data_IF_604468333149
#
_entry.id   IF_604468333149
#
_cell.length_a   1.000
_cell.length_b   1.000
_cell.length_c   1.000
_cell.angle_alpha   90.00
_cell.angle_beta   90.00
_cell.angle_gamma   90.00
#
_symmetry.space_group_name_H-M   'P 1'
#
loop_
_entity.id
_entity.type
_entity.pdbx_description
1 polymer ?
#
# COMPACT_ATOMS: atom_id res chain seq x y z
N UNK A 1 -59.19 27.49 -6.13
CA UNK A 1 -58.07 28.27 -5.22
C UNK A 1 -57.00 27.96 -5.74
N UNK A 2 -55.98 28.40 -6.44
CA UNK A 2 -54.54 28.71 -7.27
C UNK A 2 -53.75 30.02 -7.09
N UNK A 3 -52.16 29.61 -6.62
CA UNK A 3 -51.88 30.65 -6.51
C UNK A 3 -50.61 30.52 -7.91
N UNK A 4 -51.04 31.96 -8.64
CA UNK A 4 -49.36 32.08 -9.26
C UNK A 4 -48.62 33.16 -8.77
N UNK A 5 -46.87 32.79 -8.81
CA UNK A 5 -46.34 33.93 -8.69
C UNK A 5 -45.40 34.31 -9.70
N UNK A 6 -45.45 35.43 -10.35
CA UNK A 6 -44.51 35.78 -11.39
C UNK A 6 -43.59 36.42 -10.19
N UNK A 7 -42.14 36.72 -11.00
CA UNK A 7 -41.88 36.93 -12.61
C UNK A 7 -40.32 36.84 -12.75
N UNK A 8 -39.43 36.49 -13.54
CA UNK A 8 -38.54 36.38 -14.04
C UNK A 8 -37.59 37.95 -15.04
N UNK A 9 -37.11 38.53 -14.91
CA UNK A 9 -36.26 39.68 -15.96
C UNK A 9 -35.13 39.79 -15.34
N UNK A 10 -33.89 39.95 -16.11
CA UNK A 10 -33.43 39.56 -17.50
C UNK A 10 -31.89 39.46 -17.97
N UNK A 11 -31.64 38.65 -18.58
CA UNK A 11 -30.29 38.56 -19.46
C UNK A 11 -29.57 39.70 -19.76
N UNK A 12 -28.55 40.33 -19.81
CA UNK A 12 -27.86 41.42 -20.52
C UNK A 12 -27.35 41.18 -21.30
N UNK A 13 -27.32 41.05 -22.99
CA UNK A 13 -26.72 40.88 -23.72
C UNK A 13 -25.81 41.91 -24.20
N UNK A 14 -24.65 42.30 -24.78
CA UNK A 14 -23.46 42.72 -25.67
C UNK A 14 -23.34 42.48 -26.97
N UNK A 15 -23.55 42.59 -27.53
CA UNK A 15 -23.19 42.85 -29.33
C UNK A 15 -23.32 44.25 -30.19
N UNK A 16 -22.10 44.36 -31.05
CA UNK A 16 -21.63 45.24 -31.87
C UNK A 16 -22.22 45.89 -32.76
N UNK A 17 -22.33 47.03 -33.03
CA UNK A 17 -23.19 48.36 -34.29
C UNK A 17 -22.62 48.36 -35.15
N UNK A 18 -23.75 48.85 -36.44
CA UNK A 18 -23.52 49.40 -37.50
C UNK A 18 -24.53 49.18 -38.73
N UNK A 19 -24.52 50.53 -39.31
CA UNK A 19 -25.38 50.55 -40.60
C UNK A 19 -26.65 51.61 -40.59
N UNK A 20 -25.87 52.56 -41.03
CA UNK A 20 -26.76 53.46 -41.98
C UNK A 20 -27.85 53.71 -42.45
N UNK A 21 -28.24 54.75 -42.35
CA UNK A 21 -29.45 55.78 -43.37
C UNK A 21 -30.94 55.15 -42.76
N UNK A 22 -32.23 55.90 -43.62
CA UNK A 22 -32.57 57.59 -44.16
C UNK A 22 -33.41 58.37 -43.31
N UNK A 23 -33.09 59.72 -43.87
CA UNK A 23 -34.17 60.38 -43.97
C UNK A 23 -35.93 60.44 -44.22
N UNK A 24 -36.12 61.57 -43.03
CA UNK A 24 -37.61 62.21 -43.63
C UNK A 24 -37.62 63.45 -42.49
N UNK A 25 -37.61 64.72 -42.86
CA UNK A 25 -38.07 66.05 -43.46
C UNK A 25 -38.95 66.36 -41.64
N UNK A 26 -37.99 68.13 -41.26
CA UNK A 26 -38.43 68.80 -41.20
C UNK A 26 -39.81 69.24 -40.86
N UNK A 27 -39.77 70.97 -40.32
CA UNK A 27 -38.28 72.12 -39.87
C UNK A 27 -39.03 72.68 -38.73
N UNK A 28 -38.49 74.07 -38.22
CA UNK A 28 -37.51 74.10 -37.15
C UNK A 28 -37.18 75.16 -36.15
N UNK A 29 -36.50 75.53 -35.49
CA UNK A 29 -35.97 76.69 -34.61
C UNK A 29 -34.78 76.78 -33.60
N UNK A 30 -33.95 77.49 -34.83
CA UNK A 30 -32.98 78.33 -33.93
C UNK A 30 -31.96 77.86 -33.20
N UNK A 31 -30.38 77.95 -32.74
CA UNK A 31 -29.54 78.26 -32.12
C UNK A 31 -28.86 79.91 -32.46
N UNK A 32 -28.40 80.38 -31.27
CA UNK A 32 -26.89 80.00 -30.83
C UNK A 32 -26.95 80.76 -29.05
N UNK A 33 -25.81 81.24 -28.85
CA UNK A 33 -24.25 81.11 -29.09
C UNK A 33 -23.07 81.17 -27.59
N UNK A 34 -22.13 81.70 -27.72
CA UNK A 34 -21.01 81.51 -26.88
C UNK A 34 -21.28 80.89 -25.60
N UNK A 35 -19.47 81.25 -24.55
CA UNK A 35 -18.46 81.71 -24.71
C UNK A 35 -17.42 80.77 -23.87
N UNK A 36 -16.36 81.39 -24.05
CA UNK A 36 -15.08 80.61 -23.38
C UNK A 36 -14.32 81.31 -22.36
N UNK A 37 -13.26 81.31 -21.70
CA UNK A 37 -13.12 80.13 -20.54
C UNK A 37 -12.21 80.91 -19.36
N UNK A 38 -11.20 79.98 -18.61
CA UNK A 38 -10.59 80.47 -18.20
C UNK A 38 -9.08 79.35 -18.22
N UNK A 39 -7.89 80.32 -18.80
CA UNK A 39 -6.27 79.50 -17.89
C UNK A 39 -6.19 80.18 -17.12
N UNK A 40 -4.77 79.78 -16.08
CA UNK A 40 -3.47 79.34 -16.41
C UNK A 40 -3.23 78.89 -15.07
N UNK A 41 -2.00 77.87 -15.08
CA UNK A 41 -0.72 77.88 -15.00
C UNK A 41 0.34 77.22 -15.40
N UNK A 42 1.38 77.37 -15.18
CA UNK A 42 2.49 76.45 -15.72
C UNK A 42 3.77 76.40 -14.76
N UNK A 43 3.47 75.24 -13.67
CA UNK A 43 4.47 74.87 -12.75
C UNK A 43 5.95 73.80 -13.07
N UNK A 44 6.77 74.87 -13.91
CA UNK A 44 7.95 74.66 -13.61
C UNK A 44 8.27 72.61 -13.61
N UNK A 45 8.99 72.22 -15.19
CA UNK A 45 9.92 71.29 -15.05
C UNK A 45 11.36 70.76 -13.99
N UNK A 46 11.26 70.02 -13.59
CA UNK A 46 12.42 69.39 -13.48
C UNK A 46 13.04 67.94 -13.82
N UNK A 47 13.84 67.26 -14.83
CA UNK A 47 14.17 66.70 -15.52
C UNK A 47 15.09 66.09 -14.38
N UNK A 48 15.24 64.55 -14.47
CA UNK A 48 16.65 63.82 -14.17
C UNK A 48 16.40 62.24 -14.67
N UNK A 49 16.73 62.17 -15.85
CA UNK A 49 17.75 60.78 -16.48
C UNK A 49 17.03 59.95 -16.40
N UNK A 50 16.51 59.35 -17.71
CA UNK A 50 16.58 57.58 -17.91
C UNK A 50 17.06 56.63 -17.36
N UNK A 51 16.32 55.47 -16.13
CA UNK A 51 17.28 54.44 -16.25
C UNK A 51 16.28 53.47 -17.30
N UNK A 52 17.33 52.12 -16.76
CA UNK A 52 17.20 50.90 -18.18
C UNK A 52 16.08 50.47 -17.48
N UNK A 53 15.60 49.11 -18.70
CA UNK A 53 14.42 48.35 -18.43
C UNK A 53 13.21 48.89 -18.09
N UNK A 54 11.77 48.94 -18.38
CA UNK A 54 10.90 49.48 -18.45
C UNK A 54 9.70 48.07 -17.73
N UNK A 55 10.10 47.43 -16.30
CA UNK A 55 9.55 46.69 -15.59
C UNK A 55 8.94 47.79 -14.67
N UNK A 56 7.40 47.35 -14.44
CA UNK A 56 6.29 48.22 -13.68
C UNK A 56 6.80 47.70 -12.16
N UNK A 57 7.27 48.01 -11.03
CA UNK A 57 7.32 48.14 -9.63
C UNK A 57 6.56 47.34 -9.13
N UNK A 58 5.35 46.99 -9.46
CA UNK A 58 4.44 46.15 -9.40
C UNK A 58 4.44 44.48 -9.67
N UNK A 59 4.97 44.50 -11.03
CA UNK A 59 5.49 43.25 -11.87
C UNK A 59 6.65 42.40 -11.01
N UNK A 60 8.02 43.90 -11.18
CA UNK A 60 8.76 43.35 -10.22
C UNK A 60 8.47 42.70 -8.42
N UNK A 61 7.60 43.49 -7.94
CA UNK A 61 7.52 42.53 -6.61
C UNK A 61 6.60 41.67 -6.90
N UNK A 62 5.59 41.31 -7.86
CA UNK A 62 5.25 39.98 -7.90
C UNK A 62 5.87 38.93 -7.86
N UNK A 63 6.85 39.36 -8.83
CA UNK A 63 7.96 38.24 -9.56
C UNK A 63 8.94 37.92 -8.15
N UNK A 64 9.03 39.09 -7.20
CA UNK A 64 10.26 38.92 -6.05
C UNK A 64 8.85 38.41 -4.81
N UNK A 65 7.81 38.36 -5.03
CA UNK A 65 7.18 37.19 -4.13
C UNK A 65 7.34 35.62 -4.44
N UNK A 66 6.98 35.50 -5.73
CA UNK A 66 7.27 34.57 -6.36
C UNK A 66 8.35 33.37 -5.87
N UNK A 67 9.43 34.14 -6.26
CA UNK A 67 10.36 33.74 -5.87
C UNK A 67 11.00 33.19 -4.52
N UNK A 68 10.24 34.11 -3.55
CA UNK A 68 10.10 34.25 -2.30
C UNK A 68 9.61 32.76 -1.45
N UNK A 69 8.64 32.61 -1.93
CA UNK A 69 7.58 31.49 -2.11
C UNK A 69 7.94 29.92 -2.16
N UNK A 70 8.61 29.83 -3.49
CA UNK A 70 10.14 28.93 -3.78
C UNK A 70 11.02 29.01 -3.13
N UNK A 71 11.55 29.63 -2.67
CA UNK A 71 12.65 29.60 -1.57
C UNK A 71 12.00 29.35 -0.69
N UNK A 72 10.77 29.81 0.52
CA UNK A 72 10.14 28.98 1.64
C UNK A 72 9.68 27.70 1.35
N UNK A 73 9.93 26.90 0.28
CA UNK A 73 8.71 25.89 0.05
C UNK A 73 10.36 24.68 0.03
N UNK A 74 11.43 25.08 -0.74
CA UNK A 74 12.67 24.28 -0.86
C UNK A 74 13.14 24.24 0.66
N UNK A 75 13.18 25.41 0.98
CA UNK A 75 13.65 25.94 2.51
C UNK A 75 12.96 24.46 3.29
N UNK A 76 11.13 24.68 3.64
CA UNK A 76 10.59 23.28 4.67
C UNK A 76 10.98 22.53 4.00
N UNK A 77 11.38 22.12 2.53
CA UNK A 77 11.44 20.45 2.31
C UNK A 77 12.90 19.88 3.42
N UNK A 78 14.21 21.16 2.42
CA UNK A 78 15.56 20.81 2.97
C UNK A 78 15.23 20.56 4.40
N UNK A 79 14.88 21.65 5.16
CA UNK A 79 14.74 21.78 6.82
C UNK A 79 14.31 20.44 6.98
N UNK A 80 12.78 19.76 6.25
CA UNK A 80 12.49 18.33 6.82
C UNK A 80 12.89 17.05 6.55
N UNK A 81 13.67 16.97 5.48
CA UNK A 81 15.02 16.31 5.11
C UNK A 81 15.72 16.14 5.99
N UNK A 82 16.73 17.17 6.41
CA UNK A 82 17.48 17.71 7.57
C UNK A 82 16.68 17.47 8.68
N UNK A 83 16.09 17.26 9.16
CA UNK A 83 15.09 17.11 10.91
C UNK A 83 14.89 15.57 10.52
N UNK A 84 14.58 14.53 9.78
CA UNK A 84 14.46 12.71 9.52
C UNK A 84 15.67 12.37 9.72
N UNK A 85 16.62 12.95 8.92
CA UNK A 85 18.57 12.64 8.91
C UNK A 85 18.65 12.54 10.19
N UNK A 86 18.72 13.76 11.07
CA UNK A 86 19.12 13.89 12.75
C UNK A 86 18.33 13.05 13.85
N UNK A 87 17.02 12.79 13.35
CA UNK A 87 16.27 11.58 14.27
C UNK A 87 17.14 10.50 13.72
N UNK A 88 17.17 10.38 12.44
CA UNK A 88 17.66 8.31 12.42
C UNK A 88 19.30 8.43 12.74
N UNK A 89 20.04 9.49 12.70
CA UNK A 89 21.44 9.66 13.36
C UNK A 89 21.13 9.08 14.66
N UNK A 90 20.31 9.96 15.44
CA UNK A 90 19.91 9.83 17.43
C UNK A 90 19.37 8.71 17.33
N UNK A 91 18.76 7.64 16.47
CA UNK A 91 18.21 6.57 16.76
C UNK A 91 19.04 5.44 16.62
N UNK A 92 19.96 5.63 15.72
CA UNK A 92 21.52 4.81 15.44
C UNK A 92 22.17 5.01 16.45
N UNK A 93 21.98 6.36 16.73
CA UNK A 93 22.93 6.41 17.90
C UNK A 93 22.80 5.69 19.52
N UNK A 94 21.72 6.05 19.62
CA UNK A 94 20.37 5.17 21.26
C UNK A 94 20.33 4.09 20.62
N UNK A 95 20.58 3.19 19.11
CA UNK A 95 20.40 1.43 19.27
C UNK A 95 22.29 1.16 19.14
N UNK A 96 23.24 2.04 18.67
CA UNK A 96 24.56 1.53 19.14
C UNK A 96 24.84 1.29 20.32
N UNK A 97 24.26 2.69 21.77
CA UNK A 97 24.08 2.52 22.84
C UNK A 97 23.99 1.68 23.75
N UNK A 98 22.52 0.78 23.23
CA UNK A 98 21.72 -0.09 23.87
C UNK A 98 22.81 -1.40 23.18
N UNK A 99 22.98 -1.75 21.84
CA UNK A 99 24.06 -2.78 21.50
C UNK A 99 25.27 -2.84 22.73
N UNK A 100 26.09 -1.93 22.87
CA UNK A 100 27.12 -1.72 23.74
C UNK A 100 26.78 -1.99 24.92
N UNK A 101 25.70 -1.48 25.76
CA UNK A 101 25.63 -1.92 27.11
C UNK A 101 24.69 -3.07 27.61
N UNK A 102 23.95 -3.97 26.22
CA UNK A 102 23.03 -5.35 26.25
C UNK A 102 24.59 -6.06 26.03
N UNK A 103 25.39 -6.79 26.55
CA UNK A 103 26.16 -7.78 26.17
C UNK A 103 25.62 -9.46 25.92
N UNK A 104 24.95 -9.44 24.68
CA UNK A 104 24.81 -10.76 23.99
C UNK A 104 26.05 -10.94 22.93
N UNK A 105 26.99 -11.78 22.83
CA UNK A 105 28.01 -11.59 21.75
C UNK A 105 27.68 -11.82 20.19
N UNK A 106 27.18 -10.48 19.82
CA UNK A 106 26.78 -10.98 18.63
C UNK A 106 28.11 -11.61 17.44
N UNK A 107 27.10 -12.71 17.33
CA UNK A 107 28.58 -13.62 16.48
C UNK A 107 29.24 -13.03 15.01
N UNK A 108 30.51 -13.01 14.92
CA UNK A 108 30.64 -12.30 13.86
C UNK A 108 30.49 -12.87 12.32
N UNK A 109 29.40 -12.15 12.10
CA UNK A 109 28.85 -12.08 10.66
C UNK A 109 29.96 -11.45 9.61
N UNK A 110 31.12 -12.94 9.84
CA UNK A 110 32.01 -13.39 9.04
C UNK A 110 30.98 -13.71 7.43
N UNK A 111 30.85 -13.26 6.35
CA UNK A 111 29.83 -13.55 4.94
C UNK A 111 30.05 -15.50 4.57
N UNK A 112 29.69 -16.24 5.71
CA UNK A 112 29.66 -17.58 5.15
C UNK A 112 28.40 -17.92 5.15
N UNK A 113 27.77 -17.43 4.43
CA UNK A 113 26.73 -18.42 2.90
C UNK A 113 25.62 -18.90 3.99
N UNK A 114 24.72 -17.62 4.18
CA UNK A 114 23.57 -17.68 4.81
C UNK A 114 22.28 -18.37 4.13
N UNK A 115 22.72 -18.51 2.12
CA UNK A 115 21.95 -18.80 1.64
C UNK A 115 22.31 -20.64 1.13
N UNK A 116 22.86 -20.96 2.44
CA UNK A 116 23.08 -22.77 2.29
C UNK A 116 22.38 -23.11 3.64
N UNK A 117 21.51 -22.57 4.46
CA UNK A 117 21.37 -23.12 5.72
C UNK A 117 19.80 -23.71 5.28
N UNK A 118 19.17 -25.16 5.39
CA UNK A 118 18.46 -25.74 5.15
C UNK A 118 16.77 -25.29 5.70
N UNK A 119 16.06 -24.36 4.42
CA UNK A 119 15.42 -23.61 4.87
C UNK A 119 14.10 -23.61 4.15
N UNK A 120 12.81 -23.62 4.40
CA UNK A 120 11.95 -23.11 3.25
C UNK A 120 10.50 -22.62 3.85
N UNK A 121 10.13 -21.80 3.13
CA UNK A 121 8.36 -21.15 3.24
C UNK A 121 7.77 -20.71 2.17
N UNK A 122 6.38 -21.37 2.37
CA UNK A 122 5.80 -21.43 1.20
C UNK A 122 4.45 -20.79 1.35
N UNK A 123 4.06 -20.15 0.49
CA UNK A 123 2.33 -19.67 0.89
C UNK A 123 1.19 -20.38 -0.01
N UNK A 124 -0.01 -20.33 0.89
CA UNK A 124 -1.00 -21.08 0.03
C UNK A 124 -1.33 -21.14 -1.44
N UNK A 125 -1.30 -22.18 -2.05
CA UNK A 125 -1.87 -22.17 -3.32
C UNK A 125 -3.07 -21.99 -3.45
N UNK A 126 -4.01 -20.72 -4.30
CA UNK A 126 -5.23 -20.74 -4.69
C UNK A 126 -5.70 -22.19 -6.03
N UNK A 127 -5.36 -23.14 -5.54
CA UNK A 127 -6.52 -24.19 -6.04
C UNK A 127 -8.08 -24.35 -6.76
N UNK A 128 -8.31 -24.38 -7.66
CA UNK A 128 -9.80 -23.87 -7.91
C UNK A 128 -10.19 -25.30 -8.91
N UNK A 129 -10.79 -26.20 -8.38
CA UNK A 129 -11.10 -27.68 -9.10
C UNK A 129 -10.97 -29.08 -8.18
N UNK A 130 -10.09 -29.55 -8.11
CA UNK A 130 -9.47 -30.58 -7.99
C UNK A 130 -8.75 -30.53 -6.48
N UNK A 131 -9.28 -30.86 -5.55
CA UNK A 131 -8.43 -31.15 -4.15
C UNK A 131 -7.58 -32.51 -3.61
N UNK A 132 -6.13 -32.70 -4.11
CA UNK A 132 -5.81 -33.72 -3.72
C UNK A 132 -6.03 -33.80 -2.42
N UNK A 133 -5.14 -35.16 -1.88
CA UNK A 133 -4.97 -35.67 -0.54
C UNK A 133 -3.89 -34.74 0.49
N UNK A 134 -3.26 -33.90 -0.30
CA UNK A 134 -2.19 -32.61 0.30
C UNK A 134 -2.64 -31.62 -0.41
N UNK A 135 -2.43 -30.98 0.91
CA UNK A 135 -2.53 -28.87 0.42
C UNK A 135 -0.86 -28.62 -0.32
N UNK A 136 -1.49 -28.00 -1.06
CA UNK A 136 -0.03 -27.56 -2.28
C UNK A 136 -0.16 -25.92 -1.96
N UNK A 137 1.28 -25.49 -2.30
CA UNK A 137 1.76 -24.31 -1.87
C UNK A 137 2.69 -23.60 -2.84
N UNK A 138 2.42 -22.50 -3.00
CA UNK A 138 3.31 -21.74 -3.91
C UNK A 138 5.03 -21.39 -3.28
N UNK A 139 6.05 -21.92 -3.85
CA UNK A 139 7.28 -21.96 -3.51
C UNK A 139 7.98 -20.91 -3.89
N UNK A 140 7.98 -19.58 -4.61
CA UNK A 140 8.62 -18.57 -5.36
C UNK A 140 8.10 -17.66 -5.56
N UNK A 141 6.85 -17.11 -5.43
CA UNK A 141 5.95 -15.73 -5.48
C UNK A 141 5.66 -15.20 -4.19
N UNK A 142 6.00 -14.02 -4.19
CA UNK A 142 5.57 -13.14 -2.73
C UNK A 142 6.91 -12.87 -1.55
N UNK A 143 6.58 -14.19 -0.89
CA UNK A 143 7.04 -13.95 0.32
C UNK A 143 7.47 -15.38 0.47
N UNK A 144 7.25 -16.45 -0.28
CA UNK A 144 7.92 -17.62 -0.31
C UNK A 144 9.47 -17.79 -0.90
N UNK A 145 9.81 -18.84 -0.38
CA UNK A 145 11.57 -19.03 -0.87
C UNK A 145 11.40 -20.84 -0.73
N UNK A 146 12.84 -21.55 -1.47
CA UNK A 146 13.19 -22.68 -0.53
C UNK A 146 14.54 -22.85 -0.79
N UNK A 147 15.63 -23.30 0.33
CA UNK A 147 16.95 -22.86 0.10
C UNK A 147 17.60 -24.15 0.83
N UNK A 148 19.04 -24.16 0.82
CA UNK A 148 19.74 -24.86 1.82
C UNK A 148 19.54 -26.04 1.33
N UNK A 149 19.39 -26.47 0.14
CA UNK A 149 18.95 -28.16 0.03
C UNK A 149 17.83 -28.65 0.72
N UNK A 150 16.49 -28.01 1.44
CA UNK A 150 15.32 -28.18 1.01
C UNK A 150 14.63 -28.20 -0.60
N UNK A 151 13.87 -29.00 -1.01
CA UNK A 151 13.32 -29.52 -2.12
C UNK A 151 11.69 -29.51 -2.50
N UNK A 152 10.93 -28.66 -3.01
CA UNK A 152 9.73 -28.60 -3.07
C UNK A 152 9.45 -29.47 -4.06
N UNK A 153 8.18 -30.31 -4.04
CA UNK A 153 7.54 -31.27 -5.19
C UNK A 153 6.17 -30.95 -5.38
N UNK A 154 5.85 -30.34 -6.38
CA UNK A 154 4.52 -29.75 -6.95
C UNK A 154 3.70 -30.56 -7.04
N UNK A 155 4.10 -32.21 -7.46
CA UNK A 155 3.13 -33.32 -7.33
C UNK A 155 2.89 -33.88 -6.45
N UNK A 156 3.50 -33.63 -5.42
CA UNK A 156 2.77 -34.13 -3.81
C UNK A 156 2.68 -33.76 -2.93
N UNK A 157 2.97 -32.03 -2.70
CA UNK A 157 2.73 -30.89 -2.45
C UNK A 157 3.58 -30.74 -1.08
N UNK A 158 4.65 -32.10 -1.19
CA UNK A 158 5.86 -32.06 0.05
C UNK A 158 7.19 -31.40 0.31
N UNK A 159 7.30 -30.80 1.18
CA UNK A 159 8.90 -30.19 1.36
C UNK A 159 9.47 -31.68 1.72
N UNK A 160 10.87 -31.98 0.66
CA UNK A 160 11.95 -33.17 0.99
C UNK A 160 13.33 -32.10 1.78
N UNK A 161 13.78 -32.94 2.79
CA UNK A 161 14.68 -32.75 3.85
C UNK A 161 15.85 -33.33 2.68
N UNK A 162 17.40 -32.61 2.02
CA UNK A 162 18.47 -33.58 1.80
C UNK A 162 19.32 -33.93 3.14
N UNK A 163 18.79 -33.36 4.55
CA UNK A 163 19.70 -33.70 5.15
C UNK A 163 18.99 -34.03 6.90
N UNK A 164 19.92 -35.13 7.78
CA UNK A 164 19.41 -35.15 8.51
C UNK A 164 19.50 -33.99 9.85
N UNK A 165 18.52 -34.10 10.92
CA UNK A 165 18.77 -32.59 11.42
C UNK A 165 17.40 -32.47 12.92
N UNK A 166 17.86 -31.38 13.40
CA UNK A 166 16.58 -31.17 14.17
C UNK A 166 16.18 -29.72 13.46
N UNK A 167 14.66 -29.81 12.89
CA UNK A 167 14.12 -29.09 12.22
C UNK A 167 12.82 -28.25 13.19
N UNK A 168 12.89 -26.68 12.87
CA UNK A 168 11.47 -26.47 13.17
C UNK A 168 10.53 -26.19 12.11
N UNK A 169 9.30 -27.36 11.84
CA UNK A 169 8.60 -27.21 11.16
C UNK A 169 7.20 -26.24 11.72
N UNK A 170 6.73 -25.91 10.90
CA UNK A 170 5.19 -24.77 11.07
C UNK A 170 4.24 -24.41 9.68
N UNK A 171 3.09 -24.47 10.01
CA UNK A 171 2.15 -24.39 9.04
C UNK A 171 0.66 -23.65 10.25
N UNK A 172 0.21 -22.72 9.22
CA UNK A 172 -0.74 -22.08 9.66
C UNK A 172 -1.33 -22.60 8.47
N UNK A 173 -2.94 -22.70 8.72
CA UNK A 173 -4.48 -22.71 7.89
C UNK A 173 -5.43 -21.51 8.28
N UNK A 174 -6.13 -21.54 7.03
CA UNK A 174 -7.30 -20.76 7.74
C UNK A 174 -8.33 -20.75 6.65
N UNK A 175 -9.56 -20.85 7.21
CA UNK A 175 -11.05 -21.57 6.81
C UNK A 175 -12.11 -21.08 6.93
N UNK A 176 -13.03 -20.80 5.94
CA UNK A 176 -14.01 -19.47 5.57
C UNK A 176 -14.82 -20.54 5.92
N UNK A 177 -16.20 -21.14 6.63
CA UNK A 177 -16.72 -21.80 7.03
C UNK A 177 -18.36 -20.69 5.83
N UNK A 178 -18.80 -21.44 5.44
CA UNK A 178 -20.16 -20.39 4.77
C UNK A 178 -21.32 -20.51 5.79
N UNK A 179 -21.69 -21.84 6.01
CA UNK A 179 -23.15 -22.15 6.73
C UNK A 179 -22.15 -22.67 8.02
N UNK A 180 -21.98 -22.02 9.32
CA UNK A 180 -21.15 -22.65 10.27
C UNK A 180 -21.91 -22.81 12.00
N UNK A 181 -22.03 -24.19 11.90
CA UNK A 181 -23.00 -25.35 12.70
C UNK A 181 -22.32 -25.30 13.89
N UNK A 182 -22.72 -25.28 14.91
CA UNK A 182 -22.14 -25.71 16.88
C UNK A 182 -21.18 -27.23 16.35
N UNK A 183 -21.82 -28.11 15.31
CA UNK A 183 -20.65 -29.40 14.86
C UNK A 183 -20.09 -29.14 14.22
N UNK A 184 -19.80 -27.86 13.48
CA UNK A 184 -18.76 -28.10 12.65
C UNK A 184 -17.44 -27.88 13.15
N UNK A 185 -16.55 -28.47 12.02
CA UNK A 185 -14.90 -28.57 12.80
C UNK A 185 -13.81 -28.77 11.84
N UNK A 186 -12.60 -28.71 12.11
CA UNK A 186 -12.10 -29.51 10.98
C UNK A 186 -10.39 -30.00 11.87
N UNK A 187 -10.23 -30.78 10.65
CA UNK A 187 -8.34 -31.14 11.22
C UNK A 187 -7.69 -30.54 10.34
N UNK A 188 -6.28 -30.00 10.82
CA UNK A 188 -5.35 -29.98 10.42
C UNK A 188 -4.43 -30.09 10.97
N UNK A 189 -3.74 -30.86 10.01
CA UNK A 189 -2.44 -31.97 10.38
C UNK A 189 -1.30 -31.65 9.56
N UNK A 190 -0.19 -32.00 10.17
CA UNK A 190 1.14 -32.08 9.44
C UNK A 190 1.85 -33.42 9.63
N UNK A 191 2.47 -34.28 8.78
CA UNK A 191 2.63 -35.28 8.46
C UNK A 191 4.07 -35.61 7.71
N UNK A 192 4.84 -36.86 8.16
CA UNK A 192 5.83 -37.07 6.91
C UNK A 192 5.91 -38.44 6.31
N UNK A 193 6.14 -38.67 5.34
CA UNK A 193 6.49 -40.02 4.41
C UNK A 193 8.12 -40.02 3.97
N UNK A 194 7.96 -41.40 4.27
CA UNK A 194 9.72 -42.16 3.27
C UNK A 194 9.24 -42.97 2.72
N UNK A 195 10.34 -43.18 1.73
CA UNK A 195 10.42 -44.29 0.47
C UNK A 195 9.97 -45.79 1.38
N UNK A 196 10.84 -46.06 2.52
CA UNK A 196 10.66 -47.58 2.84
C UNK A 196 9.05 -47.71 4.47
N UNK A 197 8.53 -46.67 4.18
CA UNK A 197 7.36 -46.96 4.88
C UNK A 197 6.41 -46.66 3.96
N UNK A 198 4.94 -47.34 3.78
CA UNK A 198 4.18 -47.28 3.21
C UNK A 198 3.11 -46.31 4.03
N UNK A 199 2.77 -46.40 5.43
CA UNK A 199 2.08 -45.70 6.27
C UNK A 199 2.61 -44.09 6.77
N UNK A 200 2.07 -42.75 6.19
CA UNK A 200 2.31 -41.60 6.61
C UNK A 200 2.48 -41.66 8.30
N UNK A 201 3.36 -40.71 8.80
CA UNK A 201 3.56 -40.92 10.75
C UNK A 201 3.12 -38.88 10.92
N UNK A 202 2.34 -38.83 10.99
CA UNK A 202 1.74 -37.54 11.78
C UNK A 202 2.74 -36.81 12.96
N UNK A 203 3.01 -35.96 12.64
CA UNK A 203 4.14 -34.77 13.79
C UNK A 203 3.60 -34.48 13.95
N UNK A 204 2.21 -33.64 13.91
CA UNK A 204 1.44 -32.88 14.95
C UNK A 204 -0.01 -32.63 14.18
N UNK A 205 -1.33 -32.44 15.03
CA UNK A 205 -2.25 -32.40 14.39
C UNK A 205 -2.97 -31.56 15.65
N UNK A 206 -4.04 -30.68 14.83
CA UNK A 206 -5.02 -30.04 15.41
C UNK A 206 -6.57 -30.78 15.70
N UNK A 207 -7.31 -30.84 16.17
CA UNK A 207 -8.89 -30.84 15.84
C UNK A 207 -9.28 -29.02 16.53
N UNK A 208 -9.38 -28.73 15.33
CA UNK A 208 -10.79 -27.23 16.31
C UNK A 208 -12.00 -27.63 15.92
N UNK A 209 -12.49 -27.55 16.97
CA UNK A 209 -14.49 -27.34 17.06
C UNK A 209 -15.14 -26.43 17.60
N UNK A 210 -16.47 -26.24 17.84
CA UNK A 210 -17.05 -25.49 18.92
C UNK A 210 -16.66 -23.99 18.52
N UNK A 211 -16.25 -23.83 17.36
CA UNK A 211 -16.23 -21.90 17.06
C UNK A 211 -17.08 -21.17 16.74
N UNK A 212 -18.23 -22.09 15.86
CA UNK A 212 -19.62 -21.46 15.52
C UNK A 212 -20.64 -21.67 16.75
N UNK A 213 -21.19 -20.27 16.47
CA UNK A 213 -22.28 -19.68 17.96
C UNK A 213 -23.60 -20.48 17.23
N UNK A 214 -24.40 -20.46 17.82
CA UNK A 214 -25.83 -21.29 18.26
C UNK A 214 -26.87 -20.05 16.56
N UNK A 215 -26.33 -19.09 16.49
CA UNK A 215 -27.40 -18.13 16.21
C UNK A 215 -26.72 -17.80 14.81
N UNK A 216 -25.88 -18.30 13.18
CA UNK A 216 -25.58 -17.13 12.65
C UNK A 216 -24.93 -18.44 11.42
N UNK A 217 -26.37 -18.03 10.76
CA UNK A 217 -26.11 -18.44 9.20
C UNK A 217 -25.49 -17.83 8.33
N UNK A 218 -24.47 -17.08 9.05
CA UNK A 218 -23.64 -16.47 8.92
C UNK A 218 -22.19 -16.67 8.68
N UNK A 219 -21.37 -16.33 7.04
CA UNK A 219 -19.79 -17.09 6.80
C UNK A 219 -19.38 -16.52 8.23
N UNK A 220 -18.17 -17.97 8.47
CA UNK A 220 -17.38 -17.94 9.93
C UNK A 220 -16.07 -18.22 9.78
N UNK A 221 -14.80 -17.13 9.68
CA UNK A 221 -13.21 -17.56 9.64
C UNK A 221 -12.49 -18.11 11.16
N UNK A 222 -12.33 -18.88 10.63
CA UNK A 222 -11.09 -20.00 11.73
C UNK A 222 -10.35 -20.21 11.38
N UNK A 223 -9.12 -20.91 12.34
CA UNK A 223 -7.64 -20.74 11.80
C UNK A 223 -6.87 -21.94 12.53
N UNK A 224 -5.99 -22.46 12.06
CA UNK A 224 -4.89 -23.26 13.26
C UNK A 224 -3.66 -22.81 12.43
N UNK A 225 -2.97 -23.15 13.32
CA UNK A 225 -1.54 -22.90 13.73
C UNK A 225 -1.21 -24.07 14.29
N UNK A 226 0.08 -24.70 13.92
CA UNK A 226 0.94 -25.77 14.05
C UNK A 226 2.47 -25.57 14.28
N UNK A 227 3.37 -25.93 15.05
CA UNK A 227 4.82 -25.57 14.88
C UNK A 227 5.51 -26.91 16.21
N UNK A 228 6.50 -27.76 15.53
CA UNK A 228 7.41 -28.40 16.82
C UNK A 228 8.27 -28.27 16.23
N UNK A 229 9.72 -28.08 17.06
CA UNK A 229 10.97 -28.85 17.06
C UNK A 229 11.03 -30.49 16.67
N UNK A 230 11.76 -30.61 15.54
CA UNK A 230 11.25 -32.55 15.37
C UNK A 230 12.59 -33.12 14.56
N UNK A 231 13.18 -34.38 14.46
CA UNK A 231 13.61 -34.90 14.01
C UNK A 231 13.73 -35.44 12.79
N UNK A 232 14.19 -34.83 11.72
CA UNK A 232 13.96 -35.32 10.20
C UNK A 232 15.32 -35.89 9.77
N UNK A 233 14.91 -37.12 9.10
CA UNK A 233 15.96 -37.85 8.68
C UNK A 233 16.30 -37.71 6.86
N UNK A 234 17.49 -37.42 6.77
CA UNK A 234 17.66 -37.48 4.97
C UNK A 234 16.96 -38.13 4.56
N UNK A 235 16.24 -37.89 2.94
CA UNK A 235 14.97 -37.63 1.85
C UNK A 235 13.55 -37.76 3.33
N UNK A 236 13.44 -36.94 4.10
CA UNK A 236 11.66 -37.46 4.62
C UNK A 236 11.46 -36.43 3.92
N UNK A 237 10.09 -36.83 3.52
CA UNK A 237 9.00 -35.80 2.84
C UNK A 237 8.10 -35.19 4.05
N UNK A 238 7.71 -34.31 4.12
CA UNK A 238 6.74 -32.89 4.78
C UNK A 238 5.95 -32.46 4.13
N UNK A 239 4.60 -33.29 4.76
CA UNK A 239 3.11 -32.66 4.39
C UNK A 239 2.46 -31.85 4.84
N UNK A 240 1.68 -30.96 4.27
CA UNK A 240 0.26 -30.59 5.33
C UNK A 240 -0.78 -31.10 4.67
N UNK A 241 -2.33 -31.33 5.64
CA UNK A 241 -3.75 -31.84 5.12
C UNK A 241 -4.32 -30.94 5.91
N UNK A 242 -6.12 -30.65 5.45
CA UNK A 242 -6.94 -30.43 6.60
C UNK A 242 -7.94 -31.26 5.80
N UNK A 243 -8.81 -31.50 6.96
CA UNK A 243 -10.18 -32.06 6.96
C UNK A 243 -11.55 -31.40 5.41
N UNK A 244 -10.93 -30.23 5.22
CA UNK A 244 -11.96 -29.66 4.41
C UNK A 244 -11.23 -28.72 3.86
N UNK A 245 -10.69 -28.95 3.01
CA UNK A 245 -9.72 -28.31 1.53
C UNK A 245 -10.68 -27.36 0.74
N UNK A 246 -11.57 -27.39 0.43
CA UNK A 246 -12.63 -26.63 -0.31
C UNK A 246 -12.98 -25.44 0.58
N UNK A 247 -12.73 -25.29 1.92
CA UNK A 247 -13.02 -23.84 2.46
C UNK A 247 -11.89 -23.30 3.26
N UNK A 248 -10.99 -23.24 2.53
CA UNK A 248 -9.20 -22.75 2.99
C UNK A 248 -9.61 -21.04 2.23
N UNK A 249 -9.51 -20.56 3.43
CA UNK A 249 -9.20 -18.81 2.88
C UNK A 249 -8.10 -18.75 1.40
N UNK A 250 -8.73 -18.29 0.31
CA UNK A 250 -7.86 -17.70 -0.44
C UNK A 250 -6.97 -16.29 -0.31
N UNK A 251 -7.11 -16.24 0.71
CA UNK A 251 -6.24 -14.76 0.94
C UNK A 251 -4.68 -15.07 0.67
N UNK A 252 -4.10 -14.36 0.42
CA UNK A 252 -2.32 -14.57 0.11
C UNK A 252 -1.65 -14.81 1.05
N UNK A 253 -2.00 -14.53 3.10
CA UNK A 253 -1.44 -14.51 3.80
C UNK A 253 -1.76 -15.51 5.07
N UNK A 254 -3.43 -16.25 4.83
CA UNK A 254 -3.83 -16.60 5.72
C UNK A 254 -3.67 -18.20 5.62
N UNK A 255 -2.79 -18.37 4.99
CA UNK A 255 -2.40 -19.64 4.61
C UNK A 255 -0.67 -19.89 4.21
N UNK A 256 0.23 -20.73 4.63
CA UNK A 256 1.71 -20.69 4.62
C UNK A 256 2.19 -22.22 5.46
N UNK A 257 3.16 -23.00 4.74
CA UNK A 257 3.59 -23.62 5.16
C UNK A 257 5.16 -23.84 5.41
N UNK A 258 6.30 -24.40 6.13
CA UNK A 258 7.58 -24.22 6.29
C UNK A 258 8.50 -24.51 7.12
N UNK A 259 9.81 -25.21 6.99
CA UNK A 259 10.81 -25.27 7.91
C UNK A 259 11.77 -24.44 8.30
N UNK A 260 12.51 -25.26 8.86
CA UNK A 260 14.23 -24.42 8.93
C UNK A 260 14.94 -25.75 9.51
N UNK A 261 16.07 -26.03 9.33
CA UNK A 261 17.07 -26.69 10.36
C UNK A 261 17.50 -25.89 11.48
N UNK A 262 17.38 -26.16 12.65
CA UNK A 262 17.55 -25.27 13.78
C UNK A 262 19.77 -25.15 14.00
#
# INVERSE_FOLDING_TARGET
MSCDQSYPFPQVFLVDGGGSRQNSDQPPSLVPCWSFPPAQERARSREKSRGFMGVSPSLALVVLLLFLLVFAALGFEAYQIHNMQMELKQMRQVRNHRLVVSGFPEPEVRGQDTDNRPAAHMMGRIERGEFRKTLRWEPRVGRAFVSGGVTYQIEDGGLQVNESGLYHIYSRVELIFRNCSPTSSFIHSVFLRRAKHLSPLTLMEAHRAGFCSKHLENSWTTESYLSAALKLQKYDKVFVNVSHPSLLSHAHYGNFFGLYKV
#
